data_IF_781347053393
#
_entry.id   IF_781347053393
#
_cell.length_a   1.000
_cell.length_b   1.000
_cell.length_c   1.000
_cell.angle_alpha   90.00
_cell.angle_beta   90.00
_cell.angle_gamma   90.00
#
_symmetry.space_group_name_H-M   'P 1'
#
loop_
_entity.id
_entity.type
_entity.pdbx_description
1 polymer ?
#
# COMPACT_ATOMS: atom_id res chain seq x y z
N UNK A 1 20.02 -13.83 -9.63
CA UNK A 1 19.13 -13.15 -9.63
C UNK A 1 17.60 -13.57 -9.87
N UNK A 2 17.69 -14.90 -10.72
CA UNK A 2 16.59 -15.39 -10.95
C UNK A 2 16.04 -16.39 -9.87
N UNK A 3 16.86 -16.50 -8.54
CA UNK A 3 16.92 -17.53 -7.99
C UNK A 3 15.62 -16.60 -6.59
N UNK A 4 16.32 -15.35 -6.18
CA UNK A 4 15.61 -14.61 -4.94
C UNK A 4 14.48 -14.06 -5.91
N UNK A 5 14.67 -13.65 -7.12
CA UNK A 5 12.75 -13.17 -7.58
C UNK A 5 11.85 -13.86 -6.93
N UNK A 6 12.18 -15.81 -7.58
CA UNK A 6 11.45 -16.93 -7.80
C UNK A 6 10.83 -17.23 -6.43
N UNK A 7 12.08 -17.08 -5.46
CA UNK A 7 11.36 -17.58 -3.86
C UNK A 7 10.85 -15.85 -3.58
N UNK A 8 11.23 -14.92 -3.76
CA UNK A 8 10.18 -14.00 -3.37
C UNK A 8 8.55 -13.57 -3.67
N UNK A 9 8.69 -13.82 -4.84
CA UNK A 9 7.06 -13.76 -5.26
C UNK A 9 6.66 -15.26 -4.90
N UNK A 10 7.18 -16.06 -4.44
CA UNK A 10 6.43 -16.93 -3.62
C UNK A 10 6.09 -16.86 -2.17
N UNK A 11 7.20 -16.21 -1.73
CA UNK A 11 6.85 -15.30 -0.52
C UNK A 11 5.27 -14.52 -0.45
N UNK A 12 5.20 -13.40 -1.53
CA UNK A 12 4.59 -12.68 -1.47
C UNK A 12 3.03 -13.74 -1.68
N UNK A 13 2.93 -14.40 -2.73
CA UNK A 13 1.80 -15.41 -2.75
C UNK A 13 1.76 -15.85 -1.46
N UNK A 14 2.53 -16.26 -1.25
CA UNK A 14 2.12 -17.68 0.37
C UNK A 14 1.19 -16.47 1.34
N UNK A 15 1.81 -15.49 1.45
CA UNK A 15 1.61 -14.70 2.72
C UNK A 15 0.11 -13.92 2.45
N UNK A 16 -0.18 -13.17 1.05
CA UNK A 16 -1.29 -12.43 0.72
C UNK A 16 -2.72 -13.82 0.42
N UNK A 17 -2.21 -15.00 0.23
CA UNK A 17 -3.47 -15.77 -0.17
C UNK A 17 -3.34 -16.60 0.95
N UNK A 18 -2.56 -16.96 1.90
CA UNK A 18 -3.05 -17.39 3.21
C UNK A 18 -3.97 -16.33 4.26
N UNK A 19 -2.92 -15.43 4.22
CA UNK A 19 -3.80 -14.13 5.50
C UNK A 19 -4.81 -13.67 4.96
N UNK A 20 -5.36 -13.66 3.71
CA UNK A 20 -6.86 -13.70 2.94
C UNK A 20 -7.79 -14.94 3.31
N UNK A 21 -7.42 -16.09 3.05
CA UNK A 21 -7.94 -17.37 3.17
C UNK A 21 -8.26 -17.90 5.27
N UNK A 22 -7.81 -17.50 6.02
CA UNK A 22 -7.33 -17.96 6.92
C UNK A 22 -6.79 -16.83 8.15
N UNK A 23 -7.28 -15.51 7.99
CA UNK A 23 -6.67 -14.67 8.77
C UNK A 23 -5.63 -13.72 9.65
N UNK A 24 -5.06 -13.24 9.94
CA UNK A 24 -4.20 -12.58 10.85
C UNK A 24 -3.07 -13.55 11.39
N UNK A 25 -3.79 -14.87 11.75
CA UNK A 25 -3.55 -16.04 12.26
C UNK A 25 -2.87 -16.87 11.55
N UNK A 26 -2.72 -16.59 10.28
CA UNK A 26 -2.47 -17.90 9.20
C UNK A 26 -0.81 -18.51 9.36
N UNK A 27 -0.34 -17.87 9.77
CA UNK A 27 1.53 -18.29 10.07
C UNK A 27 1.28 -19.78 11.14
N UNK A 28 0.18 -19.68 11.71
CA UNK A 28 0.58 -20.75 13.07
C UNK A 28 -0.51 -22.10 12.10
N UNK A 29 -0.98 -22.05 10.92
CA UNK A 29 -1.40 -22.75 10.22
C UNK A 29 -0.38 -23.51 9.09
N UNK A 30 0.28 -22.70 8.90
CA UNK A 30 1.45 -22.88 7.82
C UNK A 30 3.11 -23.80 8.58
N UNK A 31 3.17 -23.51 10.42
CA UNK A 31 4.51 -23.86 10.83
C UNK A 31 4.28 -24.14 12.30
N UNK A 32 5.14 -24.82 12.59
CA UNK A 32 4.80 -25.52 14.40
C UNK A 32 6.22 -24.54 14.79
N UNK A 33 5.48 -24.60 16.38
CA UNK A 33 6.07 -23.52 17.27
C UNK A 33 7.66 -23.69 17.28
N UNK A 34 8.33 -24.77 16.94
CA UNK A 34 9.86 -25.08 16.77
C UNK A 34 9.96 -24.32 14.93
N UNK A 35 9.88 -24.14 13.81
CA UNK A 35 10.03 -23.48 13.11
C UNK A 35 9.71 -21.71 13.51
N UNK A 36 8.74 -21.79 13.74
CA UNK A 36 8.32 -20.27 14.20
C UNK A 36 10.05 -19.67 15.11
N UNK A 37 10.22 -20.76 15.98
CA UNK A 37 10.67 -19.93 17.27
C UNK A 37 12.38 -19.68 16.26
N UNK A 38 12.56 -20.74 14.78
CA UNK A 38 13.73 -21.04 14.20
C UNK A 38 13.95 -19.49 13.28
N UNK A 39 12.50 -19.44 12.89
CA UNK A 39 12.52 -17.91 12.25
C UNK A 39 13.01 -16.76 12.89
N UNK A 40 12.10 -16.82 14.02
CA UNK A 40 12.36 -15.69 14.78
C UNK A 40 13.83 -15.48 15.67
N UNK A 41 14.36 -16.40 15.42
CA UNK A 41 16.08 -16.46 15.93
C UNK A 41 17.09 -15.87 14.41
N UNK A 42 16.81 -16.06 13.51
CA UNK A 42 16.98 -16.01 12.46
C UNK A 42 16.86 -14.45 12.14
N UNK A 43 15.48 -13.92 12.42
CA UNK A 43 15.06 -12.18 12.37
C UNK A 43 16.19 -11.82 13.70
N UNK A 44 15.78 -12.40 14.47
CA UNK A 44 16.87 -11.52 16.11
C UNK A 44 18.53 -11.60 15.52
N UNK A 45 18.93 -12.62 15.05
CA UNK A 45 20.60 -12.86 14.64
C UNK A 45 20.46 -11.71 13.41
N UNK A 46 19.57 -11.58 12.49
CA UNK A 46 19.89 -10.65 11.20
C UNK A 46 19.69 -9.32 11.81
N UNK A 47 18.63 -9.08 12.82
CA UNK A 47 18.27 -7.56 13.33
C UNK A 47 19.78 -7.17 14.10
N UNK A 48 20.42 -8.31 15.06
CA UNK A 48 21.82 -7.19 15.68
C UNK A 48 23.11 -7.54 14.57
N UNK A 49 22.57 -7.95 13.43
CA UNK A 49 23.84 -7.86 12.53
C UNK A 49 23.61 -6.17 11.90
N UNK A 50 22.45 -6.17 11.51
CA UNK A 50 22.02 -5.08 10.43
C UNK A 50 21.57 -3.62 11.20
N UNK A 51 20.96 -3.71 12.75
CA UNK A 51 20.80 -2.86 13.37
C UNK A 51 21.50 -1.40 13.48
N UNK A 52 23.23 -1.90 13.35
CA UNK A 52 24.57 -1.28 13.35
C UNK A 52 24.36 -0.31 11.59
N UNK A 53 23.43 -0.53 10.54
CA UNK A 53 23.62 0.10 9.22
C UNK A 53 22.70 0.62 8.86
N UNK A 54 21.59 0.55 10.13
CA UNK A 54 20.48 2.00 9.40
C UNK A 54 19.32 1.03 8.74
N UNK A 55 19.51 -0.06 8.37
CA UNK A 55 18.51 -1.11 7.71
C UNK A 55 16.80 -1.30 7.86
N UNK A 56 15.78 -1.05 7.39
CA UNK A 56 14.76 -1.58 7.50
C UNK A 56 14.52 -2.87 7.27
N UNK A 57 14.46 -3.97 8.88
CA UNK A 57 14.19 -5.14 8.63
C UNK A 57 12.90 -5.87 8.51
N UNK A 58 12.22 -6.50 7.95
CA UNK A 58 11.35 -7.17 8.09
C UNK A 58 10.73 -7.79 9.40
N UNK A 59 9.37 -7.97 9.63
CA UNK A 59 8.93 -8.68 11.05
C UNK A 59 9.57 -10.21 11.14
N UNK A 60 9.50 -10.66 11.85
CA UNK A 60 9.68 -11.90 11.91
C UNK A 60 8.88 -12.80 11.55
N UNK A 61 8.88 -14.03 10.75
CA UNK A 61 8.05 -15.34 10.02
C UNK A 61 8.15 -15.27 8.14
N UNK A 62 7.94 -15.48 7.77
CA UNK A 62 8.19 -15.55 6.61
C UNK A 62 9.05 -15.43 5.63
N UNK A 63 9.46 -14.15 5.98
CA UNK A 63 10.61 -13.51 5.16
C UNK A 63 12.01 -14.03 5.79
N UNK A 64 11.86 -14.99 7.24
CA UNK A 64 12.99 -15.70 7.43
C UNK A 64 12.91 -17.30 7.21
N UNK A 65 11.98 -17.05 6.41
CA UNK A 65 11.86 -18.86 5.94
C UNK A 65 13.02 -19.15 4.65
N UNK A 66 13.48 -20.60 5.01
CA UNK A 66 14.38 -21.34 3.83
C UNK A 66 13.18 -21.25 2.77
N UNK A 67 13.99 -21.72 1.39
CA UNK A 67 13.29 -21.99 0.40
C UNK A 67 12.60 -23.55 0.38
N UNK A 68 13.04 -24.69 0.95
CA UNK A 68 11.74 -25.42 1.48
C UNK A 68 11.17 -25.39 2.18
N UNK A 69 10.96 -24.32 3.62
CA UNK A 69 9.86 -23.87 3.76
C UNK A 69 8.88 -23.53 2.86
N UNK A 70 8.69 -22.69 1.58
CA UNK A 70 7.76 -22.26 1.34
C UNK A 70 7.85 -23.41 0.35
N UNK A 71 8.50 -24.27 -0.31
CA UNK A 71 8.16 -25.28 -1.11
C UNK A 71 7.02 -26.64 -0.18
N UNK A 72 7.88 -26.56 1.06
CA UNK A 72 6.72 -27.40 1.72
C UNK A 72 5.30 -27.06 1.99
N UNK A 73 5.29 -25.72 2.33
CA UNK A 73 3.84 -25.32 2.27
C UNK A 73 3.11 -25.42 0.81
N UNK A 74 3.31 -25.22 -0.10
CA UNK A 74 2.84 -25.49 -1.42
C UNK A 74 2.64 -26.72 -1.76
N UNK A 75 3.57 -27.53 -1.65
CA UNK A 75 3.23 -29.12 -1.43
C UNK A 75 2.25 -29.58 -0.34
N UNK A 76 1.89 -29.01 0.50
CA UNK A 76 0.62 -29.52 1.79
C UNK A 76 -0.65 -29.62 0.62
N UNK A 77 -1.33 -30.76 0.35
CA UNK A 77 -2.48 -30.97 -0.16
C UNK A 77 -3.94 -30.16 0.90
N UNK A 78 -3.62 -29.68 1.64
CA UNK A 78 -4.69 -28.93 2.50
C UNK A 78 -4.67 -27.46 1.89
N UNK A 79 -3.30 -27.08 1.89
CA UNK A 79 -3.57 -25.40 1.44
C UNK A 79 -3.75 -25.13 -0.23
N UNK A 80 -3.44 -26.08 -0.65
CA UNK A 80 -3.04 -26.24 -2.35
C UNK A 80 -4.41 -25.35 -3.00
N UNK A 81 -5.38 -25.70 -2.26
CA UNK A 81 -6.81 -25.58 -3.08
C UNK A 81 -7.34 -23.75 -3.05
N UNK A 82 -6.14 -22.93 -2.17
CA UNK A 82 -6.03 -21.20 -2.07
C UNK A 82 -5.09 -21.06 -3.64
N UNK A 83 -3.57 -22.29 -3.50
CA UNK A 83 -2.44 -21.40 -4.49
C UNK A 83 -3.04 -21.87 -5.86
N UNK A 84 -3.70 -22.54 -6.23
CA UNK A 84 -4.21 -23.59 -7.36
C UNK A 84 -5.33 -22.04 -8.57
N UNK A 85 -5.49 -21.01 -7.70
CA UNK A 85 -6.01 -19.62 -9.01
C UNK A 85 -4.87 -19.08 -9.26
N UNK A 86 -3.86 -19.25 -8.55
CA UNK A 86 -2.66 -18.52 -9.12
C UNK A 86 -1.50 -19.13 -9.56
N UNK A 87 -1.43 -20.50 -9.40
CA UNK A 87 -0.25 -21.27 -10.07
C UNK A 87 -0.97 -22.21 -10.77
N UNK A 88 -2.01 -22.29 -10.69
CA UNK A 88 -2.91 -23.45 -12.01
C UNK A 88 -2.75 -24.94 -11.36
N UNK A 89 -2.34 -26.08 -12.05
CA UNK A 89 -2.34 -27.36 -11.60
C UNK A 89 -1.32 -27.89 -10.98
N UNK A 90 -1.34 -28.10 -10.16
CA UNK A 90 -0.49 -29.05 -8.59
C UNK A 90 0.34 -29.59 -9.33
N UNK A 91 0.17 -30.56 -10.51
CA UNK A 91 1.47 -31.64 -10.65
C UNK A 91 2.38 -30.85 -11.76
N UNK A 92 1.59 -29.75 -12.44
CA UNK A 92 2.50 -29.46 -13.35
C UNK A 92 3.56 -28.16 -12.46
N UNK A 93 2.84 -27.00 -11.50
CA UNK A 93 3.64 -26.30 -10.60
C UNK A 93 4.79 -27.03 -9.51
N UNK A 94 4.31 -27.82 -9.11
CA UNK A 94 5.18 -29.10 -8.40
C UNK A 94 6.62 -29.45 -9.06
N UNK A 95 6.26 -30.14 -10.16
CA UNK A 95 7.27 -30.73 -11.01
C UNK A 95 8.23 -29.14 -11.36
N UNK A 96 7.61 -28.43 -11.67
CA UNK A 96 8.54 -27.32 -12.18
C UNK A 96 9.49 -26.73 -10.80
N UNK A 97 8.60 -26.40 -9.63
CA UNK A 97 9.37 -26.22 -8.43
C UNK A 97 10.14 -26.98 -7.56
N UNK A 98 9.93 -28.24 -7.80
CA UNK A 98 11.06 -29.32 -7.66
C UNK A 98 12.46 -29.51 -8.52
N UNK A 99 12.08 -28.89 -9.67
CA UNK A 99 13.33 -28.44 -10.97
C UNK A 99 13.90 -27.74 -10.34
N UNK A 100 13.12 -26.56 -10.13
CA UNK A 100 13.83 -25.31 -9.51
C UNK A 100 14.93 -25.49 -8.29
N UNK A 101 14.41 -26.69 -7.53
CA UNK A 101 15.36 -26.54 -6.04
C UNK A 101 16.10 -27.15 -6.50
N UNK A 102 16.18 -28.46 -7.35
CA UNK A 102 17.50 -28.81 -7.64
C UNK A 102 18.09 -28.08 -8.45
N UNK A 103 17.83 -27.24 -9.13
CA UNK A 103 19.10 -26.68 -9.66
C UNK A 103 19.60 -25.19 -8.78
N UNK A 104 18.73 -24.94 -7.78
CA UNK A 104 19.15 -24.35 -6.71
C UNK A 104 20.39 -25.03 -5.74
N UNK A 105 20.03 -26.17 -5.88
CA UNK A 105 20.75 -26.65 -4.54
C UNK A 105 22.04 -26.81 -4.97
N UNK A 106 22.25 -26.80 -6.55
CA UNK A 106 23.93 -27.40 -6.80
C UNK A 106 24.28 -25.77 -7.16
N UNK A 107 23.57 -24.44 -6.91
CA UNK A 107 23.92 -23.01 -7.00
C UNK A 107 24.75 -22.68 -5.19
N UNK A 108 23.69 -23.31 -4.43
CA UNK A 108 23.49 -23.52 -2.98
C UNK A 108 24.90 -23.66 -2.49
N UNK A 109 25.63 -25.13 -3.26
CA UNK A 109 26.60 -25.71 -2.81
C UNK A 109 28.13 -24.97 -3.72
N UNK A 110 27.88 -23.96 -4.27
CA UNK A 110 28.79 -23.53 -4.81
C UNK A 110 29.36 -23.96 -6.34
N UNK A 111 28.52 -25.02 -6.43
CA UNK A 111 28.90 -25.31 -8.38
C UNK A 111 28.10 -24.61 -8.84
N UNK A 112 29.19 -24.68 -10.03
CA UNK A 112 28.19 -23.66 -11.59
C UNK A 112 27.72 -24.53 -12.14
N UNK A 113 25.99 -23.64 -12.64
CA UNK A 113 24.84 -24.43 -13.56
C UNK A 113 25.84 -24.52 -15.10
N UNK A 114 25.08 -25.15 -15.68
CA UNK A 114 25.50 -24.99 -17.34
C UNK A 114 24.51 -24.30 -17.93
N UNK A 115 24.86 -23.41 -19.19
CA UNK A 115 24.31 -23.13 -19.57
C UNK A 115 22.66 -22.77 -20.28
N UNK A 116 22.24 -24.39 -20.32
CA UNK A 116 21.39 -24.84 -20.57
C UNK A 116 20.65 -25.08 -18.79
N UNK A 117 21.01 -24.80 -17.83
CA UNK A 117 20.83 -25.53 -16.60
C UNK A 117 20.17 -23.62 -16.26
N UNK A 118 20.87 -23.18 -16.44
CA UNK A 118 21.22 -21.34 -15.88
C UNK A 118 19.23 -21.18 -16.61
N UNK A 119 19.29 -21.10 -18.29
CA UNK A 119 18.25 -20.77 -18.80
C UNK A 119 17.46 -21.51 -18.48
N UNK A 120 17.08 -22.78 -18.19
CA UNK A 120 15.90 -23.35 -17.21
C UNK A 120 15.18 -22.59 -16.23
N UNK A 121 16.48 -23.23 -15.26
CA UNK A 121 15.91 -22.33 -13.79
C UNK A 121 15.69 -20.34 -14.23
N UNK A 122 16.01 -19.84 -15.42
CA UNK A 122 15.51 -18.22 -15.41
C UNK A 122 13.66 -18.45 -15.76
N UNK A 123 13.68 -19.52 -17.01
CA UNK A 123 12.36 -19.73 -17.07
C UNK A 123 11.25 -20.43 -16.68
N UNK A 124 11.98 -21.14 -15.53
CA UNK A 124 10.84 -21.28 -14.28
C UNK A 124 10.71 -20.41 -13.31
N UNK A 125 11.69 -19.62 -13.26
CA UNK A 125 11.66 -18.03 -12.06
C UNK A 125 10.49 -17.09 -13.01
N UNK A 126 10.29 -17.29 -14.19
CA UNK A 126 10.15 -16.04 -15.02
C UNK A 126 8.99 -16.39 -14.93
N UNK A 127 8.73 -18.16 -14.87
CA UNK A 127 7.10 -18.30 -15.51
C UNK A 127 6.20 -18.50 -13.96
N UNK A 128 6.48 -18.75 -12.76
CA UNK A 128 6.45 -18.58 -11.60
C UNK A 128 5.94 -17.18 -10.95
N UNK A 129 6.71 -16.29 -11.41
CA UNK A 129 6.88 -14.97 -10.97
C UNK A 129 5.61 -14.14 -11.80
N UNK A 130 5.72 -14.94 -13.56
CA UNK A 130 4.79 -14.41 -14.28
C UNK A 130 2.96 -14.45 -13.55
N UNK A 131 3.09 -15.73 -13.13
CA UNK A 131 1.79 -16.06 -12.46
C UNK A 131 1.07 -15.79 -11.58
N UNK A 132 2.40 -15.45 -10.31
CA UNK A 132 2.48 -15.06 -9.29
C UNK A 132 1.59 -13.39 -9.54
N UNK A 133 2.37 -12.52 -10.22
CA UNK A 133 1.76 -11.23 -10.54
C UNK A 133 1.02 -11.16 -11.10
N UNK A 134 -0.26 -12.58 -12.06
CA UNK A 134 -1.18 -11.67 -12.39
C UNK A 134 -1.85 -12.31 -11.97
N UNK A 135 -1.81 -13.26 -10.62
CA UNK A 135 -3.10 -13.69 -9.57
C UNK A 135 -3.07 -12.06 -9.01
N UNK A 136 -1.59 -11.61 -8.25
CA UNK A 136 -1.74 -10.59 -7.54
C UNK A 136 -2.78 -9.43 -8.35
N UNK A 137 -2.33 -8.73 -9.60
CA UNK A 137 -3.02 -7.94 -10.18
C UNK A 137 -4.78 -7.86 -10.44
N UNK A 138 -5.02 -9.82 -10.38
CA UNK A 138 -6.42 -9.79 -10.63
C UNK A 138 -6.80 -9.63 -9.27
N UNK A 139 -6.51 -9.77 -8.17
CA UNK A 139 -6.45 -9.79 -6.79
C UNK A 139 -7.09 -7.85 -6.49
N UNK A 140 -6.00 -7.26 -7.28
CA UNK A 140 -6.28 -5.85 -7.00
C UNK A 140 -7.29 -5.50 -8.81
N UNK A 141 -8.20 -5.86 -8.68
CA UNK A 141 -8.92 -4.87 -9.84
C UNK A 141 -9.67 -3.57 -9.05
N UNK A 142 -9.12 -2.78 -8.10
CA UNK A 142 -9.72 -2.10 -7.79
C UNK A 142 -8.95 -0.75 -6.99
N UNK A 143 -8.31 -1.20 -6.70
CA UNK A 143 -6.60 -0.69 -5.81
C UNK A 143 -6.60 -0.79 -4.55
N UNK A 144 -7.09 -1.43 -4.30
CA UNK A 144 -7.57 -1.98 -2.60
C UNK A 144 -5.76 -2.20 -1.78
N UNK A 145 -4.96 -1.77 -2.48
CA UNK A 145 -3.39 -1.64 -1.61
C UNK A 145 -3.53 -0.38 -1.06
N UNK A 146 -4.32 0.49 -1.58
CA UNK A 146 -4.02 2.36 -1.53
C UNK A 146 -5.59 2.58 -0.76
N UNK A 147 -4.51 3.89 0.66
CA UNK A 147 -6.02 4.47 1.07
C UNK A 147 -6.91 4.86 -0.10
N UNK A 148 -8.44 4.85 0.43
CA UNK A 148 -9.27 6.19 -0.19
C UNK A 148 -9.84 6.99 0.42
N UNK A 149 -10.28 7.76 -0.28
CA UNK A 149 -11.65 9.39 0.38
C UNK A 149 -12.43 8.47 0.48
N UNK A 150 -13.43 8.39 1.64
CA UNK A 150 -15.02 8.31 1.33
C UNK A 150 -15.75 9.22 1.58
N UNK A 151 -15.82 10.33 2.22
CA UNK A 151 -15.90 11.62 2.09
C UNK A 151 -15.26 12.76 2.84
N UNK A 152 -15.47 14.02 2.15
CA UNK A 152 -15.20 15.24 2.50
C UNK A 152 -16.08 16.23 2.78
N UNK A 153 -16.58 16.91 3.95
CA UNK A 153 -17.50 17.87 3.67
C UNK A 153 -17.33 18.97 4.72
N UNK A 154 -17.66 20.17 4.39
CA UNK A 154 -17.44 21.82 4.76
C UNK A 154 -17.93 21.73 6.01
N UNK A 155 -17.91 23.32 7.06
CA UNK A 155 -18.54 23.22 8.19
C UNK A 155 -20.27 24.17 7.25
N UNK A 156 -19.99 24.23 6.29
CA UNK A 156 -21.31 24.83 5.18
C UNK A 156 -22.23 23.89 4.42
N UNK A 157 -21.66 22.61 4.85
CA UNK A 157 -22.70 21.64 4.08
C UNK A 157 -22.40 21.35 3.01
N UNK A 158 -21.35 21.86 1.90
CA UNK A 158 -21.11 21.65 1.33
C UNK A 158 -19.71 20.23 0.75
N UNK A 159 -20.23 19.17 0.14
CA UNK A 159 -19.83 18.06 0.22
C UNK A 159 -19.34 17.66 -1.54
N UNK A 160 -18.10 16.90 -1.20
CA UNK A 160 -17.08 16.44 -3.01
C UNK A 160 -18.07 15.60 -3.60
N UNK A 161 -18.86 16.06 -5.16
CA UNK A 161 -19.24 15.43 -5.70
C UNK A 161 -18.36 14.81 -7.18
N UNK A 162 -19.15 13.45 -7.47
CA UNK A 162 -18.62 12.98 -8.64
C UNK A 162 -18.02 11.15 -8.31
N UNK A 163 -18.35 10.97 -8.67
CA UNK A 163 -17.67 9.16 -8.27
C UNK A 163 -16.60 9.43 -8.56
N UNK A 164 -15.29 8.57 -7.68
CA UNK A 164 -14.25 8.18 -7.90
C UNK A 164 -14.28 7.32 -8.67
N UNK A 165 -13.40 7.76 -10.06
CA UNK A 165 -13.18 6.58 -10.73
C UNK A 165 -12.24 6.16 -10.03
N UNK A 166 -12.53 4.44 -9.58
CA UNK A 166 -12.24 3.38 -8.69
C UNK A 166 -10.36 3.51 -8.21
N UNK A 167 -9.40 3.99 -9.22
CA UNK A 167 -8.10 4.42 -9.47
C UNK A 167 -7.78 5.80 -10.31
N UNK A 168 -8.78 6.62 -10.09
CA UNK A 168 -8.19 7.98 -10.46
C UNK A 168 -7.84 8.91 -9.09
N UNK A 169 -7.19 9.70 -9.30
CA UNK A 169 -6.28 10.79 -8.54
C UNK A 169 -7.57 11.37 -7.87
N UNK A 170 -8.65 12.18 -8.41
CA UNK A 170 -9.31 12.59 -7.53
C UNK A 170 -10.56 11.83 -7.21
N UNK A 171 -11.05 11.86 -5.52
CA UNK A 171 -11.74 11.53 -5.05
C UNK A 171 -12.89 11.89 -5.34
N UNK A 172 -13.30 13.31 -5.88
CA UNK A 172 -14.24 14.39 -5.63
C UNK A 172 -13.82 15.69 -5.84
N UNK A 173 -14.25 16.69 -6.50
CA UNK A 173 -14.61 17.83 -5.98
C UNK A 173 -15.91 19.10 -5.72
N UNK A 174 -16.03 20.12 -5.14
CA UNK A 174 -16.93 20.53 -4.95
C UNK A 174 -16.49 22.15 -5.44
N UNK A 175 -17.49 22.46 -6.55
CA UNK A 175 -17.35 24.20 -6.48
C UNK A 175 -18.46 24.81 -5.96
N UNK A 176 -18.30 25.37 -4.77
CA UNK A 176 -19.14 26.24 -4.18
C UNK A 176 -19.38 27.84 -4.80
N UNK A 177 -20.74 28.42 -4.24
CA UNK A 177 -21.18 29.68 -4.59
C UNK A 177 -20.63 30.88 -3.61
N UNK A 178 -20.10 30.07 -2.29
CA UNK A 178 -19.75 30.63 -1.35
C UNK A 178 -18.44 31.85 -1.64
N UNK A 179 -19.14 33.29 -1.07
CA UNK A 179 -18.06 34.38 -0.88
C UNK A 179 -17.56 34.13 0.76
N UNK A 180 -16.41 34.45 0.58
CA UNK A 180 -15.46 33.83 2.15
C UNK A 180 -14.73 35.75 1.98
N UNK A 181 -14.58 36.14 3.53
CA UNK A 181 -13.20 37.41 3.30
C UNK A 181 -12.19 36.38 4.44
N UNK A 182 -11.09 37.55 4.10
CA UNK A 182 -9.66 37.29 5.63
C UNK A 182 -10.74 37.47 6.73
N UNK A 183 -10.65 36.18 7.17
CA UNK A 183 -10.98 36.39 8.67
C UNK A 183 -11.76 35.20 9.03
N UNK A 184 -12.22 34.57 8.18
CA UNK A 184 -13.18 33.07 7.93
C UNK A 184 -12.52 32.08 8.00
N UNK A 185 -13.10 31.58 8.99
CA UNK A 185 -12.81 30.11 9.15
C UNK A 185 -14.12 28.41 8.56
N UNK A 186 -12.84 28.04 7.98
CA UNK A 186 -13.87 26.67 7.22
C UNK A 186 -13.14 25.11 7.61
N UNK A 187 -13.99 24.43 7.89
CA UNK A 187 -13.63 23.66 8.81
C UNK A 187 -13.68 22.00 7.74
N UNK A 188 -13.36 21.51 7.18
CA UNK A 188 -13.59 20.11 6.70
C UNK A 188 -13.70 19.17 7.74
N UNK A 189 -14.58 18.28 7.44
CA UNK A 189 -14.69 17.26 8.20
C UNK A 189 -13.99 15.78 6.84
N UNK A 190 -13.00 14.99 6.83
CA UNK A 190 -12.62 14.15 6.27
C UNK A 190 -12.48 12.44 6.72
N UNK A 191 -13.32 11.65 6.15
CA UNK A 191 -13.44 10.19 6.25
C UNK A 191 -12.20 9.54 5.07
N UNK A 192 -11.79 8.46 5.51
CA UNK A 192 -11.28 7.47 4.47
C UNK A 192 -11.01 6.52 4.83
N UNK A 193 -10.55 5.30 4.22
CA UNK A 193 -10.46 3.66 4.42
C UNK A 193 -8.82 3.34 3.86
N UNK A 194 -7.91 2.84 4.10
CA UNK A 194 -7.33 2.24 4.15
C UNK A 194 -7.28 0.29 4.10
N UNK A 195 -7.68 -0.31 3.00
CA UNK A 195 -7.66 -1.96 2.87
C UNK A 195 -6.85 -2.38 4.08
N UNK A 196 -5.68 -1.84 3.98
CA UNK A 196 -4.43 -2.50 4.99
C UNK A 196 -4.68 -2.07 6.66
N UNK A 197 -5.63 -1.26 7.19
CA UNK A 197 -5.92 -0.95 8.42
C UNK A 197 -5.03 0.05 8.58
N UNK A 198 -4.09 0.92 7.87
CA UNK A 198 -3.06 2.07 8.49
C UNK A 198 -4.21 2.67 8.93
N UNK A 199 -3.24 3.93 9.89
CA UNK A 199 -3.86 5.20 9.94
C UNK A 199 -3.55 6.18 8.81
N UNK A 200 -4.16 6.98 8.45
CA UNK A 200 -4.57 7.93 7.21
C UNK A 200 -4.12 9.44 7.86
N UNK A 201 -3.24 9.46 6.86
CA UNK A 201 -2.77 11.29 7.46
C UNK A 201 -3.29 12.27 6.61
N UNK A 202 -3.56 13.48 6.97
CA UNK A 202 -4.59 14.09 5.70
C UNK A 202 -3.81 15.87 5.98
N UNK A 203 -3.69 16.68 4.85
CA UNK A 203 -3.51 18.21 4.34
C UNK A 203 -4.07 18.36 3.49
N UNK A 204 -4.03 20.03 3.91
CA UNK A 204 -4.27 20.11 2.94
C UNK A 204 -3.35 21.51 2.65
N UNK A 205 -3.76 21.92 0.59
CA UNK A 205 -3.17 22.35 0.10
C UNK A 205 -3.56 24.01 -0.61
N UNK A 206 -2.91 25.19 -0.30
CA UNK A 206 -3.66 26.44 -1.30
C UNK A 206 -3.48 26.29 -2.72
N UNK A 207 -3.24 27.24 -3.42
CA UNK A 207 -2.94 27.25 -4.82
C UNK A 207 -1.60 27.64 -5.06
N UNK A 208 -1.09 26.60 -5.93
CA UNK A 208 0.41 26.08 -5.87
C UNK A 208 1.14 26.13 -5.13
N UNK A 209 1.04 24.60 -4.94
CA UNK A 209 2.83 24.05 -3.76
C UNK A 209 2.78 24.08 -2.57
N UNK A 210 3.60 23.79 -1.49
CA UNK A 210 3.49 23.53 -0.33
C UNK A 210 2.87 24.73 0.23
N UNK A 211 2.03 25.02 0.73
CA UNK A 211 1.50 26.09 1.48
C UNK A 211 1.92 26.01 3.09
N UNK A 212 2.86 27.18 3.05
CA UNK A 212 3.31 26.74 4.81
C UNK A 212 2.37 26.88 6.24
N UNK A 213 0.88 27.26 5.69
CA UNK A 213 0.27 26.91 6.57
C UNK A 213 -0.63 25.05 6.75
N UNK A 214 -0.02 24.84 5.78
CA UNK A 214 -0.97 23.10 5.88
C UNK A 214 -0.02 22.72 6.82
N UNK A 215 -0.63 21.30 7.35
CA UNK A 215 -0.35 20.69 8.77
C UNK A 215 -0.88 19.14 8.48
N UNK A 216 -0.37 18.56 9.24
CA UNK A 216 -0.54 17.12 9.17
C UNK A 216 -1.65 16.84 10.13
N UNK A 217 -2.56 16.15 9.73
CA UNK A 217 -3.19 15.28 10.54
C UNK A 217 -3.97 14.13 10.60
N UNK A 218 -3.52 13.24 11.69
CA UNK A 218 -3.54 11.76 12.07
C UNK A 218 -4.89 11.32 11.78
N UNK A 219 -5.73 10.26 11.11
CA UNK A 219 -7.19 9.58 11.79
C UNK A 219 -6.66 8.15 11.44
N UNK A 220 -7.38 7.60 12.65
CA UNK A 220 -7.36 5.95 12.30
C UNK A 220 -8.45 5.74 11.20
N UNK A 221 -7.92 4.45 10.50
CA UNK A 221 -8.82 4.41 9.59
C UNK A 221 -10.59 3.69 9.53
N UNK A 222 -11.14 4.94 8.61
CA UNK A 222 -12.65 4.65 8.62
C UNK A 222 -13.05 6.27 9.43
N UNK A 223 -12.47 6.57 10.69
CA UNK A 223 -12.66 7.81 11.76
C UNK A 223 -12.85 8.87 11.09
N UNK A 224 -13.27 9.70 11.67
CA UNK A 224 -13.36 11.33 11.00
C UNK A 224 -11.75 12.20 11.53
N UNK A 225 -11.12 12.56 10.64
CA UNK A 225 -10.28 13.42 10.87
C UNK A 225 -11.05 15.13 10.29
N UNK A 226 -10.83 16.73 11.01
CA UNK A 226 -10.96 17.52 10.92
C UNK A 226 -9.39 18.29 10.50
N UNK A 227 -9.40 18.83 9.12
CA UNK A 227 -8.64 20.13 8.57
C UNK A 227 -9.63 21.29 8.80
N UNK A 228 -8.51 22.40 9.14
CA UNK A 228 -9.07 23.63 9.61
C UNK A 228 -8.30 24.65 8.72
N UNK A 229 -9.15 25.49 7.78
CA UNK A 229 -8.59 26.55 6.87
C UNK A 229 -9.19 27.96 7.27
N UNK A 230 -7.81 28.67 8.12
CA UNK A 230 -8.60 30.30 8.16
C UNK A 230 -8.20 30.94 6.75
N UNK A 231 -8.74 31.17 6.32
CA UNK A 231 -8.80 32.42 5.70
C UNK A 231 -7.98 33.86 5.80
N UNK A 232 -6.89 34.34 4.45
CA UNK A 232 -5.86 34.88 5.23
C UNK A 232 -6.24 35.64 3.55
N UNK A 233 -5.64 37.23 3.53
CA UNK A 233 -5.16 37.94 2.24
C UNK A 233 -4.66 36.94 1.07
N UNK A 234 -3.94 36.46 1.45
CA UNK A 234 -3.03 36.01 0.91
C UNK A 234 -4.20 34.80 -0.32
N UNK A 235 -5.38 34.52 0.13
CA UNK A 235 -6.50 33.56 0.01
C UNK A 235 -6.89 34.56 -0.79
N UNK A 236 -7.00 35.78 -1.13
CA UNK A 236 -8.25 36.55 -2.22
C UNK A 236 -8.00 36.45 -3.11
N UNK A 237 -8.72 35.59 -3.64
CA UNK A 237 -8.99 35.17 -5.43
C UNK A 237 -10.37 34.92 -5.96
N UNK A 238 -11.17 35.15 -7.02
CA UNK A 238 -12.64 34.49 -7.32
C UNK A 238 -12.57 33.25 -7.53
N UNK A 239 -11.42 32.76 -7.29
CA UNK A 239 -11.13 31.24 -8.07
C UNK A 239 -10.03 30.39 -6.80
N UNK A 240 -10.37 30.55 -5.30
CA UNK A 240 -9.49 30.26 -4.39
C UNK A 240 -10.19 28.21 -4.69
N UNK A 241 -8.88 27.64 -4.21
CA UNK A 241 -8.83 26.41 -4.26
C UNK A 241 -8.02 25.59 -3.28
N UNK A 242 -8.68 24.73 -2.66
CA UNK A 242 -7.83 23.87 -1.24
C UNK A 242 -8.03 22.39 -1.98
N UNK A 243 -7.05 22.33 -2.01
CA UNK A 243 -6.91 20.59 -2.11
C UNK A 243 -6.43 20.18 -0.88
N UNK A 244 -7.39 19.19 -0.76
CA UNK A 244 -6.92 18.28 0.32
C UNK A 244 -6.38 16.62 -0.29
N UNK A 245 -5.28 16.91 0.35
CA UNK A 245 -4.32 15.14 0.07
C UNK A 245 -4.37 13.97 1.48
N UNK A 246 -4.94 12.78 1.20
CA UNK A 246 -4.56 11.63 1.98
C UNK A 246 -3.65 11.02 1.52
N UNK A 247 -2.92 10.47 2.43
CA UNK A 247 -2.15 9.07 2.56
C UNK A 247 -1.91 8.33 3.73
N UNK A 248 -1.61 7.28 3.28
CA UNK A 248 -1.38 6.39 3.83
C UNK A 248 -0.17 6.28 5.30
N UNK A 249 -0.31 6.72 6.59
CA UNK A 249 0.81 7.35 7.45
C UNK A 249 2.26 5.89 7.54
N UNK A 250 1.98 5.08 7.50
CA UNK A 250 3.19 3.76 7.58
C UNK A 250 3.52 3.76 6.27
N UNK A 251 2.95 4.11 5.14
CA UNK A 251 3.03 3.68 3.60
C UNK A 251 4.14 3.93 3.10
N UNK A 252 5.38 2.98 2.54
CA UNK A 252 6.34 3.55 1.78
C UNK A 252 5.77 3.68 0.37
N UNK A 253 4.97 3.28 -0.47
CA UNK A 253 4.33 3.59 -1.32
C UNK A 253 2.76 4.30 -1.28
N UNK A 254 2.58 5.11 -2.03
CA UNK A 254 1.33 5.54 -2.38
C UNK A 254 1.09 5.69 -4.47
N UNK A 255 -0.67 5.83 -3.98
CA UNK A 255 -0.69 5.04 -5.27
C UNK A 255 -0.55 6.39 -6.51
N UNK A 256 -0.21 7.75 -6.01
CA UNK A 256 0.30 9.12 -6.91
C UNK A 256 1.43 9.51 -6.54
N UNK A 257 2.28 8.41 -5.84
CA UNK A 257 3.70 8.93 -5.53
C UNK A 257 4.51 9.61 -3.87
N UNK A 258 3.09 10.38 -3.85
CA UNK A 258 3.56 11.10 -2.35
C UNK A 258 2.50 10.94 -2.00
N UNK A 259 1.11 10.68 -2.68
CA UNK A 259 -0.39 10.72 -1.60
C UNK A 259 -1.41 9.37 -2.25
N UNK A 260 -2.37 9.10 -1.95
CA UNK A 260 -2.92 8.00 -2.16
C UNK A 260 -4.44 8.07 -2.96
N UNK A 261 -4.67 9.22 -2.72
CA UNK A 261 -5.41 10.20 -3.33
C UNK A 261 -6.10 11.91 -2.49
N UNK A 262 -6.73 12.32 -3.76
CA UNK A 262 -7.11 14.17 -3.27
C UNK A 262 -8.42 14.34 -3.70
N UNK A 263 -8.99 15.47 -3.48
CA UNK A 263 -9.68 16.15 -3.41
C UNK A 263 -9.70 17.42 -3.66
N UNK A 264 -10.54 18.21 -4.19
CA UNK A 264 -10.91 20.03 -4.03
C UNK A 264 -11.88 20.40 -3.68
N UNK A 265 -12.13 21.76 -2.89
CA UNK A 265 -12.84 23.05 -2.89
C UNK A 265 -12.39 24.02 -3.90
N UNK A 266 -13.62 24.50 -3.97
CA UNK A 266 -13.66 26.28 -5.18
C UNK A 266 -14.25 26.85 -3.96
N UNK A 267 -13.51 28.17 -3.83
CA UNK A 267 -14.90 29.09 -3.29
C UNK A 267 -14.30 30.48 -4.14
N UNK A 268 -15.31 31.83 -3.32
CA UNK A 268 -14.54 32.95 -4.31
C UNK A 268 -13.77 33.65 -2.64
N UNK A 269 -12.86 34.14 -2.88
CA UNK A 269 -12.09 34.90 -1.96
C UNK A 269 -12.41 36.42 -2.13
N UNK A 270 -13.22 37.50 -1.53
CA UNK A 270 -12.93 39.11 -1.55
C UNK A 270 -12.36 39.57 -0.11
N UNK A 271 -11.41 40.73 -1.01
CA UNK A 271 -10.55 41.43 -0.01
C UNK A 271 -12.03 42.42 1.21
N UNK A 272 -11.74 42.42 1.95
CA UNK A 272 -12.61 43.52 3.31
C UNK A 272 -13.10 44.27 3.17
N UNK A 273 -14.67 44.51 2.68
CA UNK A 273 -14.91 45.85 2.28
C UNK A 273 -14.43 47.07 3.61
N UNK A 274 -13.54 48.09 2.80
CA UNK A 274 -12.61 48.97 3.52
C UNK A 274 -14.02 49.59 3.67
N UNK A 275 -14.89 49.69 4.57
CA UNK A 275 -16.01 51.09 5.24
C UNK A 275 -15.59 51.89 5.10
N UNK A 276 -15.33 52.94 3.55
CA UNK A 276 -14.59 54.46 3.48
C UNK A 276 -16.00 55.21 4.05
N UNK A 277 -15.74 55.32 5.55
CA UNK A 277 -15.87 55.86 6.22
C UNK A 277 -15.75 57.49 6.05
N UNK A 278 -16.80 58.18 5.06
CA UNK A 278 -16.58 59.63 4.43
C UNK A 278 -17.50 60.26 6.13
#
# INVERSE_FOLDING_TARGET
MALHTCENALRELISSVLSDALGPEWLAAVADSDRLLEWEKRATSEQARRTKRGVVIPPPGLAYAQFFDLVRILKSDKLWTYFAPALGKRSETISLIDRFDSLRNTVAHGRPLVPYEQELLSGIAGQIRNQVTRYMSSKDPAGDFYARIETIRDSFGNEITDPPTPHGELAGRCITDLVLTPGDRVVFTVIGTDPQGRDLEWRFEGRSGFDPRSYIVTSQNGNAAQLIWDVTDADVNETATIQIYMESSSSQYHRFGWFDQRAYFRYIVRPPQTSLLL
#
